data_IF_337822290997
#
_entry.id   IF_337822290997
#
_cell.length_a   1.000
_cell.length_b   1.000
_cell.length_c   1.000
_cell.angle_alpha   90.00
_cell.angle_beta   90.00
_cell.angle_gamma   90.00
#
_symmetry.space_group_name_H-M   'P 1'
#
loop_
_entity.id
_entity.type
_entity.pdbx_description
1 polymer ?
#
# COMPACT_ATOMS: atom_id res chain seq x y z
N UNK A 1 25.27 -53.23 -65.43
CA UNK A 1 24.50 -52.46 -65.34
C UNK A 1 23.74 -52.06 -64.58
N UNK A 2 24.87 -51.86 -63.15
CA UNK A 2 23.98 -51.63 -61.84
C UNK A 2 23.84 -49.87 -61.46
N UNK A 3 22.69 -49.73 -61.12
CA UNK A 3 21.93 -48.60 -60.97
C UNK A 3 22.16 -48.44 -59.76
N UNK A 4 22.93 -47.58 -58.98
CA UNK A 4 23.13 -46.98 -57.68
C UNK A 4 21.92 -45.79 -57.43
N UNK A 5 20.86 -45.93 -56.49
CA UNK A 5 20.11 -44.62 -56.41
C UNK A 5 20.81 -44.53 -55.03
N UNK A 6 20.71 -43.57 -54.50
CA UNK A 6 21.03 -42.29 -53.92
C UNK A 6 19.77 -41.60 -53.37
N UNK A 7 20.11 -42.83 -51.84
CA UNK A 7 18.89 -41.91 -51.33
C UNK A 7 19.32 -40.81 -50.32
N UNK A 8 19.00 -39.13 -50.21
CA UNK A 8 19.45 -38.37 -49.76
C UNK A 8 18.03 -38.15 -48.40
N UNK A 9 18.64 -38.75 -46.72
CA UNK A 9 17.84 -38.36 -46.15
C UNK A 9 17.88 -36.80 -45.56
N UNK A 10 16.89 -35.84 -45.77
CA UNK A 10 16.52 -34.49 -45.51
C UNK A 10 16.70 -34.78 -43.57
N UNK A 11 17.58 -34.73 -42.58
CA UNK A 11 17.30 -34.47 -41.44
C UNK A 11 16.77 -33.12 -41.32
N UNK A 12 15.18 -32.66 -41.50
CA UNK A 12 14.45 -31.74 -40.32
C UNK A 12 15.44 -31.35 -39.02
N UNK A 13 15.79 -30.84 -38.62
CA UNK A 13 16.08 -30.06 -37.54
C UNK A 13 15.50 -29.00 -36.94
N UNK A 14 13.97 -29.71 -36.14
CA UNK A 14 12.85 -28.91 -35.82
C UNK A 14 14.07 -28.39 -34.43
N UNK A 15 14.29 -27.07 -34.52
CA UNK A 15 14.70 -26.30 -33.50
C UNK A 15 13.13 -25.73 -32.55
N UNK A 16 12.99 -26.68 -32.02
CA UNK A 16 11.66 -26.38 -30.54
C UNK A 16 12.30 -25.35 -29.64
N UNK A 17 12.71 -23.98 -29.98
CA UNK A 17 12.61 -22.67 -28.98
C UNK A 17 12.09 -22.86 -28.20
N UNK A 18 11.96 -23.27 -27.44
CA UNK A 18 11.33 -23.22 -25.87
C UNK A 18 11.12 -21.60 -25.64
N UNK A 19 10.29 -21.18 -26.06
CA UNK A 19 9.62 -19.53 -25.49
C UNK A 19 9.60 -20.03 -23.61
N UNK A 20 10.96 -19.53 -23.01
CA UNK A 20 10.62 -19.25 -21.80
C UNK A 20 9.41 -18.53 -21.31
N UNK A 21 8.25 -18.48 -21.07
CA UNK A 21 7.23 -17.82 -20.61
C UNK A 21 8.03 -17.54 -19.30
N UNK A 22 9.02 -16.33 -19.10
CA UNK A 22 9.05 -15.56 -18.14
C UNK A 22 8.07 -15.43 -17.31
N UNK A 23 7.90 -16.20 -16.04
CA UNK A 23 6.75 -16.38 -15.20
C UNK A 23 7.05 -14.87 -14.42
N UNK A 24 6.00 -14.06 -14.68
CA UNK A 24 6.40 -12.21 -14.26
C UNK A 24 6.06 -12.76 -12.78
N UNK A 25 6.95 -12.30 -12.08
CA UNK A 25 7.19 -12.42 -10.70
C UNK A 25 5.91 -11.59 -10.11
N UNK A 26 5.31 -12.14 -9.49
CA UNK A 26 3.68 -11.27 -9.00
C UNK A 26 4.42 -10.89 -7.89
N UNK A 27 4.41 -9.19 -7.78
CA UNK A 27 4.34 -8.64 -6.69
C UNK A 27 3.49 -8.79 -5.87
N UNK A 28 2.63 -9.53 -5.79
CA UNK A 28 1.34 -9.71 -4.30
C UNK A 28 2.40 -9.83 -3.24
N UNK A 29 2.26 -8.75 -2.34
CA UNK A 29 2.64 -9.39 -1.16
C UNK A 29 2.66 -10.58 -0.21
N UNK A 30 2.87 -11.27 0.37
CA UNK A 30 3.11 -12.05 1.34
C UNK A 30 1.67 -12.65 2.21
N UNK A 31 1.76 -11.84 2.97
CA UNK A 31 0.79 -11.90 4.52
C UNK A 31 -0.45 -10.58 4.09
N UNK A 32 -1.70 -11.09 4.72
CA UNK A 32 -3.11 -10.60 4.53
C UNK A 32 -2.96 -9.02 5.34
N UNK A 33 -3.02 -8.03 4.57
CA UNK A 33 -2.82 -6.53 5.56
C UNK A 33 -1.14 -6.46 5.08
N UNK A 34 -0.59 -6.83 4.03
CA UNK A 34 1.40 -6.22 3.80
C UNK A 34 0.35 -5.22 2.53
N UNK A 35 1.40 -4.04 2.19
CA UNK A 35 1.42 -3.18 1.48
C UNK A 35 2.87 -3.24 0.70
N UNK A 36 3.31 -2.90 -0.70
CA UNK A 36 4.10 -3.00 -1.47
C UNK A 36 3.76 -1.66 -2.03
N UNK A 37 5.31 -0.75 -2.21
CA UNK A 37 5.75 0.01 -3.06
C UNK A 37 6.27 -0.76 -4.25
N UNK A 38 5.49 -0.29 -5.74
CA UNK A 38 6.15 -0.76 -6.70
C UNK A 38 6.77 0.34 -7.15
N UNK A 39 8.73 -0.07 -7.41
CA UNK A 39 9.89 1.05 -7.89
C UNK A 39 9.32 1.27 -9.37
N UNK A 40 10.32 2.10 -9.81
CA UNK A 40 10.32 2.28 -11.22
C UNK A 40 10.92 1.11 -12.00
N UNK A 41 11.77 0.59 -11.17
CA UNK A 41 12.72 -0.60 -11.82
C UNK A 41 11.56 -2.05 -11.72
N UNK A 42 10.95 -1.51 -11.57
CA UNK A 42 9.34 -2.65 -11.43
C UNK A 42 9.62 -3.94 -10.26
N UNK A 43 10.49 -3.58 -9.62
CA UNK A 43 10.67 -4.26 -8.00
C UNK A 43 9.46 -3.73 -7.25
N UNK A 44 9.18 -4.58 -6.12
CA UNK A 44 8.70 -3.97 -5.19
C UNK A 44 9.45 -4.11 -3.91
N UNK A 45 9.00 -3.01 -3.28
CA UNK A 45 9.72 -1.92 -2.00
C UNK A 45 8.39 -2.39 -0.64
N UNK A 46 8.89 -3.33 0.03
CA UNK A 46 7.82 -3.32 1.38
C UNK A 46 7.33 -1.83 2.17
N UNK A 47 6.40 -1.40 2.94
CA UNK A 47 6.01 -0.32 3.64
C UNK A 47 6.55 -1.27 5.07
N UNK A 48 7.10 -0.77 5.84
CA UNK A 48 7.63 0.00 6.87
C UNK A 48 5.78 -0.61 8.17
N UNK A 49 5.78 -1.61 8.56
CA UNK A 49 4.04 -1.50 9.38
C UNK A 49 4.28 -1.66 10.90
N UNK A 50 3.72 -0.59 11.61
CA UNK A 50 3.71 -0.07 12.87
C UNK A 50 2.48 -0.63 13.93
N UNK A 51 2.83 -1.43 14.49
CA UNK A 51 1.49 -1.83 14.92
C UNK A 51 1.23 -0.98 16.62
N UNK A 52 -0.41 -0.01 15.97
CA UNK A 52 -0.17 0.97 16.99
C UNK A 52 -1.70 1.14 17.62
N UNK A 53 -1.23 1.07 18.77
CA UNK A 53 -2.60 1.36 19.91
C UNK A 53 -3.34 2.45 19.81
N UNK A 54 -4.36 2.68 19.60
CA UNK A 54 -5.39 3.26 19.41
C UNK A 54 -5.80 4.44 20.84
N UNK A 55 -5.09 5.29 20.64
CA UNK A 55 -5.17 6.50 22.24
C UNK A 55 -6.45 7.19 21.93
N UNK A 56 -7.38 6.63 22.86
CA UNK A 56 -8.78 7.67 22.75
C UNK A 56 -8.31 8.43 24.39
N UNK A 57 -8.20 9.77 23.77
CA UNK A 57 -8.13 10.88 24.94
C UNK A 57 -9.47 10.98 25.66
N UNK A 58 -8.87 10.84 27.37
CA UNK A 58 -10.05 10.75 28.35
C UNK A 58 -10.84 12.14 28.31
N UNK A 59 -11.88 11.95 27.94
CA UNK A 59 -13.10 13.07 27.84
C UNK A 59 -12.87 13.55 29.43
N UNK A 60 -12.77 14.67 29.92
CA UNK A 60 -12.69 14.95 31.31
C UNK A 60 -14.33 15.59 31.37
N UNK A 61 -14.95 14.59 32.22
CA UNK A 61 -16.27 14.92 32.62
C UNK A 61 -16.24 15.62 33.70
N UNK A 62 -16.54 17.29 33.36
CA UNK A 62 -16.64 18.47 34.23
C UNK A 62 -18.14 18.50 34.32
N UNK A 63 -18.85 18.63 35.38
CA UNK A 63 -19.85 18.93 35.92
C UNK A 63 -20.74 19.30 34.28
N UNK A 64 -21.49 18.82 33.78
CA UNK A 64 -22.56 18.77 32.96
C UNK A 64 -22.86 19.69 31.47
N UNK A 65 -21.37 19.26 30.75
CA UNK A 65 -21.13 20.45 29.88
C UNK A 65 -20.72 18.84 28.68
N UNK A 66 -21.43 18.46 27.75
CA UNK A 66 -21.17 17.66 26.80
C UNK A 66 -19.58 17.91 26.08
N UNK A 67 -19.07 17.03 26.67
CA UNK A 67 -17.53 17.00 26.69
C UNK A 67 -17.19 17.33 25.07
N UNK A 68 -16.23 17.98 24.85
CA UNK A 68 -15.04 17.85 23.16
C UNK A 68 -14.94 16.33 23.05
N UNK A 69 -15.56 16.34 21.43
CA UNK A 69 -15.35 15.13 20.78
C UNK A 69 -13.86 14.93 20.89
N UNK A 70 -13.88 13.86 21.33
CA UNK A 70 -12.73 12.35 21.77
C UNK A 70 -11.81 12.26 20.35
N UNK A 71 -10.78 13.11 20.21
CA UNK A 71 -10.20 12.86 18.89
C UNK A 71 -9.04 11.57 19.34
N UNK A 72 -9.38 10.25 18.63
CA UNK A 72 -8.47 9.58 18.42
C UNK A 72 -7.06 9.67 17.45
N UNK A 73 -5.93 9.47 17.99
CA UNK A 73 -4.88 9.72 17.41
C UNK A 73 -4.19 8.53 17.31
N UNK A 74 -3.43 8.29 16.00
CA UNK A 74 -2.38 7.48 15.50
C UNK A 74 -1.11 7.95 15.91
N UNK A 75 -0.28 7.47 16.25
CA UNK A 75 1.06 8.16 16.75
C UNK A 75 1.75 7.32 16.55
N UNK A 76 3.00 7.83 15.07
CA UNK A 76 4.23 6.76 15.13
C UNK A 76 5.58 7.20 15.82
N UNK A 77 6.07 6.44 16.05
CA UNK A 77 7.47 7.28 16.18
C UNK A 77 8.29 7.68 14.94
N UNK A 78 9.51 8.15 15.02
CA UNK A 78 10.17 9.33 14.32
C UNK A 78 9.95 9.96 13.45
N UNK A 79 10.17 10.73 12.69
CA UNK A 79 9.49 11.94 11.96
C UNK A 79 9.20 11.54 10.23
N UNK A 80 9.57 10.51 9.92
CA UNK A 80 10.03 10.25 8.55
C UNK A 80 9.67 8.40 7.81
N UNK A 81 9.38 7.79 7.15
CA UNK A 81 9.04 6.74 7.36
C UNK A 81 10.38 6.09 5.99
N UNK A 82 10.36 5.06 5.70
CA UNK A 82 11.83 4.30 4.99
C UNK A 82 11.34 4.21 3.78
N UNK A 83 10.15 3.98 3.44
CA UNK A 83 10.21 3.87 1.79
C UNK A 83 9.64 5.50 1.31
N UNK A 84 10.41 5.91 0.39
CA UNK A 84 10.28 7.14 -0.13
C UNK A 84 9.86 7.30 -1.53
N UNK A 85 9.04 7.44 -2.24
CA UNK A 85 8.13 7.86 -3.59
C UNK A 85 8.56 9.50 -4.40
N UNK A 86 8.60 8.86 -5.15
CA UNK A 86 9.05 9.81 -6.22
C UNK A 86 7.31 10.77 -6.73
N UNK A 87 7.16 12.14 -6.05
CA UNK A 87 5.59 12.35 -6.68
C UNK A 87 5.88 12.96 -8.18
N UNK A 88 6.62 12.68 -8.87
CA UNK A 88 6.68 13.31 -10.23
C UNK A 88 6.27 11.84 -11.06
N UNK A 89 6.30 10.85 -10.63
CA UNK A 89 6.57 9.72 -11.28
C UNK A 89 5.25 9.41 -10.90
N UNK A 90 4.22 8.14 -11.62
CA UNK A 90 3.38 7.37 -11.26
C UNK A 90 3.33 6.63 -9.76
N UNK A 91 2.99 6.74 -8.86
CA UNK A 91 2.92 5.80 -7.23
C UNK A 91 1.89 4.98 -7.21
N UNK A 92 2.67 3.76 -7.81
CA UNK A 92 1.95 2.37 -7.57
C UNK A 92 2.15 1.48 -5.73
N UNK A 93 0.57 1.53 -5.18
CA UNK A 93 0.72 0.26 -4.45
C UNK A 93 0.29 -1.07 -4.40
N UNK A 94 0.85 -1.94 -4.21
CA UNK A 94 -0.37 -3.15 -4.03
C UNK A 94 -0.37 -3.67 -2.79
N UNK A 95 -1.64 -4.13 -2.29
CA UNK A 95 -2.31 -3.84 -0.96
C UNK A 95 -2.51 -5.32 -0.95
N UNK A 96 -2.07 -6.26 -0.13
CA UNK A 96 -3.02 -7.71 -0.01
C UNK A 96 -4.22 -7.66 1.03
N UNK A 97 -5.56 -7.99 0.63
CA UNK A 97 -6.82 -8.33 1.49
C UNK A 97 -6.74 -9.70 1.81
N UNK A 98 -7.95 -9.99 2.32
CA UNK A 98 -7.93 -11.17 2.91
C UNK A 98 -8.46 -12.14 1.43
N UNK A 99 -9.43 -10.97 0.72
CA UNK A 99 -9.49 -11.57 -0.64
C UNK A 99 -9.69 -10.09 -1.56
N UNK A 100 -10.02 -10.12 -3.24
CA UNK A 100 -10.27 -8.98 -3.91
C UNK A 100 -11.69 -9.16 -4.17
N UNK A 101 -12.65 -9.73 -3.41
CA UNK A 101 -14.25 -9.81 -3.74
C UNK A 101 -14.51 -7.90 -2.89
N UNK A 102 -14.20 -7.33 -1.94
CA UNK A 102 -14.43 -6.45 -1.43
C UNK A 102 -14.81 -5.32 -2.58
N UNK A 103 -15.41 -4.12 -2.39
CA UNK A 103 -15.08 -2.66 -2.82
C UNK A 103 -13.36 -2.08 -2.07
N UNK A 104 -12.68 -2.33 -2.47
CA UNK A 104 -11.43 -1.21 -1.93
C UNK A 104 -11.47 -0.43 -0.94
N UNK A 105 -11.99 0.60 -1.55
CA UNK A 105 -12.49 1.62 -0.89
C UNK A 105 -12.90 1.60 0.42
N UNK A 106 -13.91 0.33 0.51
CA UNK A 106 -14.27 -0.22 1.94
C UNK A 106 -13.42 -0.24 3.17
N UNK A 107 -12.62 -1.21 2.72
CA UNK A 107 -11.18 -1.56 3.28
C UNK A 107 -9.96 -1.14 3.71
N UNK A 108 -9.34 -0.51 2.36
CA UNK A 108 -8.29 -0.26 2.16
C UNK A 108 -8.39 1.78 2.39
N UNK A 109 -7.62 2.29 3.60
CA UNK A 109 -7.53 3.73 3.74
C UNK A 109 -6.33 4.03 3.80
N UNK A 110 -6.27 5.07 3.02
CA UNK A 110 -4.81 6.28 2.33
C UNK A 110 -4.69 7.52 3.27
N UNK A 111 -4.32 7.85 3.94
CA UNK A 111 -3.81 9.18 4.68
C UNK A 111 -2.84 10.01 4.76
N UNK A 112 -2.61 11.30 4.70
CA UNK A 112 -1.73 12.05 5.27
C UNK A 112 -1.61 12.54 6.73
N UNK A 113 -0.23 12.13 7.11
CA UNK A 113 0.25 12.16 8.58
C UNK A 113 1.17 13.28 8.83
N UNK A 114 0.96 14.20 9.76
CA UNK A 114 1.48 15.22 10.09
C UNK A 114 2.09 14.82 10.99
N UNK A 115 4.11 15.47 10.07
CA UNK A 115 5.32 15.02 10.94
C UNK A 115 5.87 15.92 11.77
N UNK A 116 6.40 15.90 13.22
CA UNK A 116 7.49 16.65 13.64
C UNK A 116 8.77 15.96 13.83
N UNK A 117 9.62 16.49 14.37
CA UNK A 117 10.85 16.05 14.90
C UNK A 117 11.27 14.39 15.50
N UNK A 118 10.12 14.10 16.41
CA UNK A 118 9.78 13.31 17.24
C UNK A 118 8.92 11.92 16.21
N UNK A 119 7.83 11.97 15.82
CA UNK A 119 6.92 11.06 15.52
C UNK A 119 5.83 11.96 14.24
N UNK A 120 5.00 11.00 13.56
CA UNK A 120 4.17 10.88 12.24
C UNK A 120 2.83 11.03 13.32
N UNK A 121 2.02 11.80 13.02
CA UNK A 121 0.33 11.32 13.94
C UNK A 121 -0.54 11.73 12.69
N UNK A 122 -1.52 11.45 12.94
CA UNK A 122 -2.51 11.31 12.32
C UNK A 122 -4.28 11.37 13.08
N UNK A 123 -5.41 11.87 12.46
CA UNK A 123 -6.24 12.12 13.86
C UNK A 123 -7.33 10.79 12.91
N UNK A 124 -7.78 10.45 14.17
CA UNK A 124 -8.93 8.95 13.47
C UNK A 124 -10.10 9.55 13.98
N UNK A 125 -10.81 9.82 13.32
CA UNK A 125 -12.52 10.19 13.95
C UNK A 125 -12.85 8.52 13.91
N UNK A 126 -13.26 7.90 15.51
CA UNK A 126 -13.88 7.27 15.84
C UNK A 126 -13.26 5.56 14.85
N UNK A 127 -12.24 4.86 15.87
CA UNK A 127 -12.44 3.75 14.97
C UNK A 127 -13.53 2.61 15.82
N UNK A 128 -14.12 2.02 15.09
CA UNK A 128 -15.38 1.19 15.86
C UNK A 128 -16.66 1.53 14.97
N UNK A 129 -17.24 2.09 14.53
CA UNK A 129 -17.98 2.05 13.43
C UNK A 129 -17.26 3.21 11.88
N UNK A 130 -17.39 2.55 10.85
CA UNK A 130 -17.40 3.00 9.29
C UNK A 130 -17.96 4.24 9.28
N UNK A 131 -18.73 4.98 10.12
CA UNK A 131 -19.70 5.92 10.27
C UNK A 131 -18.30 7.19 10.44
N UNK A 132 -18.24 7.50 9.16
CA UNK A 132 -17.51 9.12 8.71
C UNK A 132 -18.26 10.11 9.20
N UNK A 133 -18.50 10.53 10.63
CA UNK A 133 -18.55 12.23 10.95
C UNK A 133 -17.11 12.83 11.85
N UNK A 134 -16.31 12.90 11.03
CA UNK A 134 -15.84 14.61 11.56
C UNK A 134 -14.51 14.63 9.92
N UNK A 135 -14.53 15.75 9.61
CA UNK A 135 -13.49 15.98 8.42
C UNK A 135 -11.97 15.93 8.58
N UNK A 136 -11.66 15.31 9.65
CA UNK A 136 -10.40 15.55 9.96
C UNK A 136 -9.29 14.69 9.55
N UNK A 137 -9.27 13.69 9.18
CA UNK A 137 -8.51 12.85 8.38
C UNK A 137 -8.74 13.21 6.90
N UNK A 138 -7.23 13.92 6.74
CA UNK A 138 -6.76 13.98 4.92
C UNK A 138 -6.34 12.72 4.96
N UNK A 139 -7.28 12.29 3.82
CA UNK A 139 -7.16 11.07 3.48
C UNK A 139 -6.68 11.61 1.59
N UNK A 140 -5.52 11.09 1.03
CA UNK A 140 -5.46 10.68 -0.18
C UNK A 140 -6.31 9.52 -1.51
N UNK A 141 -7.02 9.97 -2.17
CA UNK A 141 -7.92 9.41 -2.75
C UNK A 141 -6.75 8.33 -3.95
N UNK A 142 -7.43 7.20 -4.00
CA UNK A 142 -6.87 6.48 -5.17
C UNK A 142 -8.33 5.67 -5.82
N UNK A 143 -7.55 5.35 -7.21
CA UNK A 143 -8.44 4.11 -8.05
C UNK A 143 -7.96 2.78 -7.66
N UNK A 144 -8.16 1.90 -7.76
CA UNK A 144 -7.45 0.13 -7.21
C UNK A 144 -8.44 -0.41 -8.59
N UNK A 145 -7.27 -1.28 -8.90
CA UNK A 145 -7.66 -2.58 -9.76
C UNK A 145 -7.48 -3.69 -9.24
N UNK A 146 -8.47 -4.65 -9.63
CA UNK A 146 -7.80 -6.37 -8.86
C UNK A 146 -6.40 -6.45 -9.28
N UNK A 147 -5.75 -7.38 -8.05
CA UNK A 147 -4.12 -7.75 -8.60
C UNK A 147 -3.78 -8.65 -8.10
N UNK A 148 -3.35 -9.97 -8.64
CA UNK A 148 -3.02 -11.59 -8.13
C UNK A 148 -4.13 -12.11 -7.59
N UNK A 149 -4.19 -12.89 -6.95
CA UNK A 149 -5.32 -13.89 -6.38
C UNK A 149 -5.90 -13.06 -5.25
N UNK A 150 -5.14 -12.17 -4.40
CA UNK A 150 -6.27 -11.83 -3.11
C UNK A 150 -5.73 -10.21 -2.63
N UNK A 151 -4.96 -9.19 -4.56
CA UNK A 151 -4.75 -7.81 -3.74
C UNK A 151 -5.13 -7.05 -4.68
N UNK A 152 -5.47 -5.60 -4.07
CA UNK A 152 -5.36 -4.78 -4.74
C UNK A 152 -4.61 -3.43 -5.43
N UNK A 153 -4.09 -3.47 -7.03
CA UNK A 153 -3.34 -2.39 -7.13
C UNK A 153 -3.93 -0.94 -6.89
N UNK A 154 -3.27 -0.21 -6.12
CA UNK A 154 -3.50 1.55 -6.09
C UNK A 154 -2.89 2.35 -6.57
N UNK A 155 -3.84 3.02 -7.17
CA UNK A 155 -2.93 4.10 -8.51
C UNK A 155 -3.35 5.90 -7.60
N UNK A 156 -2.52 6.95 -7.70
CA UNK A 156 -2.76 7.89 -7.38
C UNK A 156 -2.99 9.06 -8.12
N UNK A 157 -3.96 9.50 -8.66
CA UNK A 157 -3.76 10.77 -9.25
C UNK A 157 -3.20 12.28 -8.96
N UNK A 158 -3.07 12.60 -7.36
CA UNK A 158 -2.95 13.33 -6.82
C UNK A 158 -1.94 12.56 -6.02
N UNK A 159 -0.56 13.21 -6.01
CA UNK A 159 0.65 12.61 -4.95
C UNK A 159 1.58 14.19 -4.19
N UNK A 160 0.74 15.10 -3.74
CA UNK A 160 1.10 15.81 -2.94
C UNK A 160 2.43 15.43 -1.97
N UNK A 161 3.17 16.12 -1.79
CA UNK A 161 4.35 15.74 -0.74
C UNK A 161 3.92 15.62 0.78
N UNK A 162 4.29 14.13 1.71
CA UNK A 162 3.64 13.99 2.74
C UNK A 162 4.38 13.03 3.32
N UNK A 163 3.94 12.85 4.35
CA UNK A 163 4.62 11.40 5.18
C UNK A 163 2.72 11.12 5.35
N UNK A 164 3.02 9.52 5.13
CA UNK A 164 1.24 9.23 4.58
C UNK A 164 1.61 7.47 5.29
N UNK A 165 0.08 7.23 6.07
CA UNK A 165 -0.43 5.83 6.76
C UNK A 165 -1.17 5.28 5.89
N UNK A 166 -1.05 3.85 5.32
CA UNK A 166 -1.98 2.86 4.94
C UNK A 166 -2.84 2.01 6.08
N UNK A 167 -4.12 2.03 6.45
CA UNK A 167 -4.69 0.90 7.39
C UNK A 167 -5.63 -0.02 6.11
N UNK A 168 -5.16 -1.42 6.40
CA UNK A 168 -5.89 -2.15 5.26
C UNK A 168 -6.85 -2.79 6.87
N UNK A 169 -8.13 -3.10 6.80
CA UNK A 169 -9.29 -3.69 7.44
C UNK A 169 -8.76 -5.06 7.53
N UNK A 170 -8.81 -5.05 8.65
CA UNK A 170 -8.70 -6.98 8.79
C UNK A 170 -9.90 -7.23 9.73
N UNK A 171 -10.99 -8.29 9.14
CA UNK A 171 -12.38 -7.98 10.18
C UNK A 171 -11.68 -9.88 10.89
N UNK A 172 -10.97 -9.65 10.87
CA UNK A 172 -9.99 -11.04 11.70
C UNK A 172 -9.30 -10.40 12.90
N UNK A 173 -9.19 -9.39 13.10
CA UNK A 173 -8.16 -8.01 14.18
C UNK A 173 -8.77 -8.77 15.65
N UNK A 174 -8.49 -9.50 16.32
CA UNK A 174 -9.08 -9.88 17.79
C UNK A 174 -8.78 -8.69 18.61
N UNK A 175 -8.05 -7.82 18.27
CA UNK A 175 -8.44 -5.88 19.06
C UNK A 175 -8.23 -5.35 18.26
N UNK A 176 -9.45 -4.71 18.93
CA UNK A 176 -10.12 -3.70 18.08
C UNK A 176 -9.33 -2.23 18.80
N UNK A 177 -8.78 -2.35 19.39
CA UNK A 177 -7.92 -0.85 19.70
C UNK A 177 -6.13 -0.90 19.30
N UNK A 178 -5.39 -2.23 18.37
CA UNK A 178 -4.89 -1.92 17.65
C UNK A 178 -5.12 -2.09 16.28
N UNK A 179 -4.37 -0.92 16.02
CA UNK A 179 -4.38 -0.60 14.20
C UNK A 179 -2.98 -1.35 13.88
N UNK A 180 -2.86 -1.75 12.54
CA UNK A 180 -1.31 -1.91 11.37
C UNK A 180 -1.69 -0.63 10.92
N UNK A 181 -0.69 -0.33 10.97
CA UNK A 181 -0.44 1.08 9.68
C UNK A 181 0.96 0.94 8.99
N UNK A 182 0.90 0.94 7.71
CA UNK A 182 1.91 0.64 6.87
C UNK A 182 2.52 2.30 6.14
N UNK A 183 3.49 2.58 6.35
CA UNK A 183 3.89 3.97 6.11
C UNK A 183 4.65 4.20 5.25
N UNK A 184 4.53 5.25 4.53
CA UNK A 184 5.24 5.77 3.10
C UNK A 184 5.59 7.32 2.86
N UNK A 185 6.44 7.62 2.50
CA UNK A 185 6.38 9.22 1.94
C UNK A 185 5.82 9.59 0.61
N UNK A 186 5.77 10.64 0.16
CA UNK A 186 6.09 11.09 -1.39
C UNK A 186 6.60 12.64 -1.29
N UNK A 187 7.82 12.64 -1.72
CA UNK A 187 8.83 13.28 -1.90
C UNK A 187 8.48 14.56 -3.44
N UNK A 188 8.75 15.54 -3.53
CA UNK A 188 9.01 16.27 -4.76
C UNK A 188 10.09 15.49 -5.34
N UNK A 189 9.96 15.15 -6.61
CA UNK A 189 11.16 14.44 -7.38
C UNK A 189 12.45 15.18 -7.35
N UNK A 190 13.45 14.98 -7.13
CA UNK A 190 14.42 15.31 -6.54
C UNK A 190 14.88 16.79 -7.78
N UNK A 191 15.06 17.72 -7.50
CA UNK A 191 15.63 18.51 -8.59
C UNK A 191 16.90 18.94 -8.40
N UNK A 192 17.39 18.10 -9.36
CA UNK A 192 19.30 18.07 -9.10
C UNK A 192 20.05 18.97 -9.11
N UNK A 193 19.42 20.32 -8.60
CA UNK A 193 19.95 21.67 -8.58
C UNK A 193 19.67 22.07 -7.26
N UNK A 194 19.32 21.41 -6.06
CA UNK A 194 19.56 21.65 -5.20
C UNK A 194 20.34 20.98 -4.22
N UNK A 195 21.66 20.97 -4.38
CA UNK A 195 23.29 20.61 -3.42
C UNK A 195 23.68 21.99 -3.00
#
# INVERSE_FOLDING_TARGET
MKKILFLMAFAAWTWAGGIDAATAQTLEPEFEGEVVAVLPDGSASKLEKHNVRIKTGAGVYIAGFAAAKQKTKVVIDGSTANVRLDGSQPIELIVRAKDNKADPMSIVRVFRMKATPKNRSAVISAVGTFNVQSNTMEYLPFEAKKYGESSYRLTFEKRPTGEYGVIVSNPNNVDEKMVIVSTFAIDNGSDPKKK
#
